data_IF_158827936416
#
_entry.id   IF_158827936416
#
_cell.length_a   1.000
_cell.length_b   1.000
_cell.length_c   1.000
_cell.angle_alpha   90.00
_cell.angle_beta   90.00
_cell.angle_gamma   90.00
#
_symmetry.space_group_name_H-M   'P 1'
#
loop_
_entity.id
_entity.type
_entity.pdbx_description
1 polymer ?
#
# COMPACT_ATOMS: atom_id res chain seq x y z
N UNK A 1 -7.28 9.94 7.23
CA UNK A 1 -8.81 9.74 7.91
C UNK A 1 -8.67 7.38 8.01
N UNK A 2 -9.31 7.51 9.02
CA UNK A 2 -9.03 5.98 9.84
C UNK A 2 -10.49 5.11 9.01
N UNK A 3 -9.88 3.41 7.91
CA UNK A 3 -10.63 2.95 7.63
C UNK A 3 -10.58 1.31 8.41
N UNK A 4 -12.05 0.95 8.14
CA UNK A 4 -11.79 -0.68 8.35
C UNK A 4 -13.26 -1.61 7.64
N UNK A 5 -12.63 -2.57 7.47
CA UNK A 5 -13.43 -3.79 6.65
C UNK A 5 -12.77 -5.22 6.73
N UNK A 6 -13.97 -5.41 6.32
CA UNK A 6 -13.81 -7.24 6.01
C UNK A 6 -13.57 -7.56 4.70
N UNK A 7 -12.53 -8.30 4.33
CA UNK A 7 -12.27 -8.66 3.11
C UNK A 7 -11.53 -10.00 3.30
N UNK A 8 -12.96 -11.17 2.78
CA UNK A 8 -13.07 -12.66 3.29
C UNK A 8 -13.12 -13.00 4.81
N UNK A 9 -12.13 -13.58 5.43
CA UNK A 9 -12.31 -14.30 6.46
C UNK A 9 -11.77 -13.42 7.57
N UNK A 10 -10.73 -12.30 6.59
CA UNK A 10 -9.37 -10.91 7.30
C UNK A 10 -10.49 -9.54 7.42
N UNK A 11 -9.77 -8.75 8.53
CA UNK A 11 -10.57 -7.62 8.82
C UNK A 11 -9.19 -6.80 8.22
N UNK A 12 -9.15 -5.84 7.60
CA UNK A 12 -8.35 -5.05 6.89
C UNK A 12 -8.37 -3.59 7.71
N UNK A 13 -7.08 -2.90 8.14
CA UNK A 13 -7.09 -1.66 9.06
C UNK A 13 -6.90 -1.01 8.72
N UNK A 14 -6.66 0.65 8.33
CA UNK A 14 -5.64 1.55 7.48
C UNK A 14 -6.25 2.57 8.34
N UNK A 15 -4.64 3.64 7.39
CA UNK A 15 -5.11 5.29 7.72
C UNK A 15 -4.32 5.83 6.88
N UNK A 16 -5.55 6.73 6.00
CA UNK A 16 -5.08 7.15 4.74
C UNK A 16 -4.73 8.70 5.20
N UNK A 17 -3.53 9.39 5.34
CA UNK A 17 -2.74 10.70 5.57
C UNK A 17 -4.03 11.60 5.53
N UNK A 18 -4.34 11.87 4.40
CA UNK A 18 -4.93 12.98 3.84
C UNK A 18 -6.45 12.69 2.63
N UNK A 19 -7.66 13.39 2.71
CA UNK A 19 -8.59 12.91 1.98
C UNK A 19 -9.07 14.49 1.61
N UNK A 20 -8.92 15.08 0.23
CA UNK A 20 -9.34 15.78 0.03
C UNK A 20 -10.72 15.73 -1.08
N UNK A 21 -11.86 16.83 -1.17
CA UNK A 21 -12.49 17.26 -1.90
C UNK A 21 -11.80 17.95 -3.24
N UNK A 22 -12.60 17.08 -4.53
CA UNK A 22 -11.73 18.44 -5.62
C UNK A 22 -13.24 18.90 -5.91
N UNK A 23 -12.92 19.71 -6.66
CA UNK A 23 -14.15 20.78 -7.32
C UNK A 23 -15.02 20.56 -7.87
N UNK A 24 -15.06 18.98 -8.82
CA UNK A 24 -15.51 18.24 -9.51
C UNK A 24 -16.51 17.39 -8.65
N UNK A 25 -16.20 17.47 -7.09
CA UNK A 25 -17.42 16.22 -5.89
C UNK A 25 -16.75 15.36 -6.28
N UNK A 26 -15.50 14.77 -6.74
CA UNK A 26 -15.16 13.55 -6.45
C UNK A 26 -13.86 13.66 -5.05
N UNK A 27 -12.68 12.68 -4.80
CA UNK A 27 -11.78 12.58 -4.09
C UNK A 27 -11.27 12.59 -4.45
N UNK A 28 -9.86 12.69 -3.28
CA UNK A 28 -8.17 12.26 -3.66
C UNK A 28 -7.87 12.20 -2.97
N UNK A 29 -6.74 10.42 -2.69
CA UNK A 29 -6.41 10.27 -1.11
C UNK A 29 -4.99 10.15 -1.24
N UNK A 30 -4.57 10.99 -0.14
CA UNK A 30 -3.03 11.66 -0.45
C UNK A 30 -1.93 10.73 0.71
N UNK A 31 -1.03 10.10 0.75
CA UNK A 31 -0.35 9.49 1.20
C UNK A 31 1.05 10.18 1.58
N UNK A 32 1.63 11.34 2.63
CA UNK A 32 3.29 11.91 2.74
C UNK A 32 4.28 11.10 2.58
N UNK A 33 5.06 11.35 1.98
CA UNK A 33 6.48 10.84 1.92
C UNK A 33 7.73 11.43 2.07
N UNK A 34 8.77 11.29 2.83
CA UNK A 34 10.00 11.97 3.07
C UNK A 34 11.14 11.80 2.22
N UNK A 35 10.79 10.24 1.63
CA UNK A 35 11.83 9.71 0.84
C UNK A 35 11.71 9.83 -0.80
N UNK A 36 12.59 9.22 -1.06
CA UNK A 36 13.15 9.29 -2.49
C UNK A 36 11.47 9.28 -3.29
N UNK A 37 11.04 10.07 -4.91
CA UNK A 37 9.96 10.14 -5.28
C UNK A 37 10.29 8.67 -6.31
N UNK A 38 9.15 8.19 -5.91
CA UNK A 38 8.72 6.60 -7.02
C UNK A 38 8.38 7.50 -8.43
N UNK A 39 8.97 6.58 -9.36
CA UNK A 39 8.11 6.54 -10.64
C UNK A 39 6.95 6.03 -10.74
N UNK A 40 6.16 6.91 -11.72
CA UNK A 40 4.78 6.44 -11.89
C UNK A 40 4.42 5.34 -12.46
N UNK A 41 4.99 4.94 -13.11
CA UNK A 41 5.79 3.00 -12.89
C UNK A 41 5.36 1.98 -11.54
N UNK A 42 6.30 2.44 -11.11
CA UNK A 42 6.39 2.35 -9.58
C UNK A 42 5.33 2.38 -8.89
N UNK A 43 4.77 3.08 -9.21
CA UNK A 43 3.37 3.90 -8.23
C UNK A 43 1.77 3.14 -8.44
N UNK A 44 1.66 2.56 -9.24
CA UNK A 44 0.68 1.91 -10.23
C UNK A 44 0.69 0.43 -9.51
N UNK A 45 1.61 -0.31 -9.17
CA UNK A 45 2.03 -1.64 -8.66
C UNK A 45 2.16 -1.10 -6.68
N UNK A 46 1.95 -0.42 -6.62
CA UNK A 46 1.72 -0.13 -5.38
C UNK A 46 0.92 -0.16 -4.24
N UNK A 47 0.88 -1.30 -3.77
CA UNK A 47 0.28 -2.12 -2.45
C UNK A 47 -0.23 -0.88 -1.58
N UNK A 48 0.26 -0.17 -0.73
CA UNK A 48 -0.20 1.01 0.33
C UNK A 48 -1.17 1.72 -0.48
N UNK A 49 -1.16 2.06 -1.68
CA UNK A 49 -1.99 3.22 -2.41
C UNK A 49 -3.13 1.89 -2.69
N UNK A 50 -3.04 1.04 -3.10
CA UNK A 50 -4.38 0.12 -3.58
C UNK A 50 -5.31 -0.42 -2.82
N UNK A 51 -4.34 -0.38 -1.38
CA UNK A 51 -5.26 -1.02 0.03
C UNK A 51 -6.25 0.36 0.45
N UNK A 52 -5.67 1.54 -0.36
CA UNK A 52 -6.66 3.03 0.81
C UNK A 52 -7.19 2.85 -0.48
N UNK A 53 -7.24 2.92 -1.75
CA UNK A 53 -8.74 2.76 -2.36
C UNK A 53 -10.17 1.77 -2.15
N UNK A 54 -9.19 0.37 -1.95
CA UNK A 54 -10.54 -0.49 -1.73
C UNK A 54 -10.75 0.00 -0.26
N UNK A 55 -10.28 0.40 0.87
CA UNK A 55 -10.60 1.03 2.17
C UNK A 55 -11.54 1.82 1.73
N UNK A 56 -11.30 3.21 1.01
CA UNK A 56 -12.11 4.26 0.61
C UNK A 56 -13.45 3.76 0.05
N UNK A 57 -13.46 2.47 -0.61
CA UNK A 57 -15.20 2.07 -1.34
C UNK A 57 -15.45 1.50 -0.18
N UNK A 58 -14.89 0.36 0.55
CA UNK A 58 -15.25 -0.34 1.96
C UNK A 58 -16.06 0.18 2.97
N UNK A 59 -15.50 1.30 3.32
CA UNK A 59 -15.56 1.94 4.53
C UNK A 59 -16.25 3.51 4.12
N UNK A 60 -16.26 4.10 3.03
CA UNK A 60 -16.63 5.48 3.29
C UNK A 60 -17.62 5.59 2.05
N UNK A 61 -17.39 4.89 0.92
CA UNK A 61 -18.68 4.81 0.05
C UNK A 61 -17.78 5.83 -0.89
N UNK A 62 -16.46 5.70 -0.94
CA UNK A 62 -15.76 6.73 -2.34
C UNK A 62 -15.19 5.81 -3.29
N UNK A 63 -16.43 6.00 -4.61
CA UNK A 63 -15.78 5.04 -6.05
C UNK A 63 -15.01 6.11 -6.43
N UNK A 64 -13.81 5.76 -7.21
CA UNK A 64 -12.81 6.00 -7.56
C UNK A 64 -12.08 7.31 -7.42
N UNK A 65 -11.63 7.49 -6.45
CA UNK A 65 -10.86 8.20 -5.63
C UNK A 65 -9.47 8.77 -6.42
N UNK A 66 -9.39 9.43 -6.49
CA UNK A 66 -7.68 9.82 -7.29
C UNK A 66 -7.30 9.73 -6.15
N UNK A 67 -5.27 9.32 -6.35
CA UNK A 67 -4.43 9.25 -5.61
C UNK A 67 -3.01 9.69 -6.07
N UNK A 68 -2.50 10.24 -4.78
CA UNK A 68 -1.18 10.62 -5.12
C UNK A 68 -0.22 10.45 -3.78
N UNK A 69 1.05 10.25 -4.35
CA UNK A 69 1.91 10.82 -3.44
C UNK A 69 2.51 12.15 -3.21
N UNK A 70 2.68 12.42 -2.15
CA UNK A 70 3.12 13.88 -2.06
C UNK A 70 4.57 13.83 -0.78
N UNK A 71 5.48 13.96 -1.70
CA UNK A 71 6.92 14.05 -1.98
C UNK A 71 7.20 15.17 -0.55
N UNK A 72 7.12 15.55 0.38
CA UNK A 72 7.54 16.96 1.25
C UNK A 72 8.36 17.26 1.29
N UNK A 73 9.36 16.87 1.23
CA UNK A 73 10.78 17.59 1.06
C UNK A 73 11.14 18.19 -0.48
N UNK A 74 10.41 17.63 -1.56
CA UNK A 74 10.37 17.93 -2.72
C UNK A 74 9.66 18.68 -3.06
N UNK A 75 8.54 19.06 -2.24
CA UNK A 75 7.16 19.81 -2.57
C UNK A 75 6.66 19.30 -3.93
N UNK A 76 6.72 17.78 -3.86
CA UNK A 76 6.27 17.44 -5.37
C UNK A 76 4.97 16.36 -5.26
N UNK A 77 3.82 16.61 -5.80
CA UNK A 77 2.81 15.46 -6.16
C UNK A 77 2.81 14.72 -7.63
N UNK A 78 2.97 13.49 -6.64
CA UNK A 78 2.74 11.81 -7.87
C UNK A 78 1.62 11.84 -7.99
N UNK A 79 0.91 12.11 -8.90
CA UNK A 79 -0.24 11.39 -9.25
C UNK A 79 -0.12 9.85 -9.26
N UNK A 80 -1.32 8.81 -9.03
CA UNK A 80 -1.14 7.09 -9.81
C UNK A 80 -2.69 7.48 -10.68
N UNK A 81 -1.97 6.74 -11.70
CA UNK A 81 -2.39 6.79 -13.11
C UNK A 81 -3.19 5.67 -12.87
N UNK A 82 -4.32 5.14 -12.44
CA UNK A 82 -5.27 3.72 -12.12
C UNK A 82 -5.82 3.74 -13.55
N UNK A 83 -5.76 1.88 -14.26
CA UNK A 83 -7.09 1.24 -14.55
C UNK A 83 -8.20 0.71 -14.06
N UNK A 84 -9.43 0.53 -14.84
CA UNK A 84 -10.38 -0.03 -13.97
C UNK A 84 -10.59 -1.16 -13.41
N UNK A 85 -9.26 -1.84 -13.51
CA UNK A 85 -9.61 -3.35 -13.00
C UNK A 85 -8.53 -3.89 -11.93
N UNK A 86 -8.08 -2.52 -11.32
CA UNK A 86 -7.02 -2.92 -10.06
C UNK A 86 -7.64 -3.35 -8.63
N UNK A 87 -8.64 -3.77 -8.42
CA UNK A 87 -9.34 -4.10 -7.37
C UNK A 87 -8.86 -5.57 -7.19
N UNK A 88 -8.69 -6.64 -8.04
CA UNK A 88 -8.96 -8.18 -8.06
C UNK A 88 -7.47 -8.42 -7.53
N UNK A 89 -6.39 -8.01 -8.01
CA UNK A 89 -4.80 -8.36 -7.34
C UNK A 89 -4.76 -7.84 -6.79
N UNK A 90 -4.96 -6.73 -5.50
CA UNK A 90 -4.90 -6.66 -4.21
C UNK A 90 -5.31 -7.23 -3.46
N UNK A 91 -6.48 -8.14 -3.80
CA UNK A 91 -7.77 -8.59 -2.90
C UNK A 91 -6.66 -10.38 -2.55
N UNK A 92 -6.25 -10.66 -3.72
CA UNK A 92 -5.21 -12.03 -3.71
C UNK A 92 -4.02 -11.35 -3.47
N UNK A 93 -3.26 -10.50 -3.52
CA UNK A 93 -2.03 -10.20 -2.62
C UNK A 93 -2.75 -10.26 -1.09
N UNK A 94 -3.74 -9.97 -0.68
CA UNK A 94 -4.25 -9.96 0.45
C UNK A 94 -4.22 -11.23 0.97
N UNK A 95 -4.61 -12.01 0.74
CA UNK A 95 -4.91 -13.14 0.79
C UNK A 95 -3.83 -14.01 0.78
N UNK A 96 -3.06 -13.86 -0.33
CA UNK A 96 -1.44 -14.66 -0.30
C UNK A 96 -0.68 -14.03 1.33
N UNK A 97 -0.63 -13.26 1.37
CA UNK A 97 0.06 -12.61 2.33
C UNK A 97 -0.65 -13.17 3.86
N UNK A 98 -1.52 -13.11 4.09
CA UNK A 98 -2.41 -13.37 5.28
C UNK A 98 -2.77 -14.99 5.20
N UNK A 99 -2.40 -15.98 4.15
CA UNK A 99 -2.36 -17.34 4.26
C UNK A 99 -0.87 -17.47 4.45
N UNK A 100 -0.19 -17.07 4.41
CA UNK A 100 1.09 -17.19 4.62
C UNK A 100 1.65 -16.64 6.35
N UNK A 101 1.70 -15.64 6.46
CA UNK A 101 1.30 -15.18 8.15
C UNK A 101 0.69 -16.60 8.79
N UNK A 102 -0.65 -16.82 8.57
CA UNK A 102 -1.05 -17.91 9.14
C UNK A 102 -0.41 -19.56 9.53
N UNK A 103 0.43 -19.38 7.71
CA UNK A 103 0.91 -20.37 8.03
C UNK A 103 2.38 -20.80 8.86
N UNK A 104 2.48 -19.58 9.52
CA UNK A 104 3.91 -19.71 9.92
C UNK A 104 4.84 -19.27 9.06
N UNK A 105 4.94 -19.44 7.16
CA UNK A 105 5.61 -19.29 6.33
C UNK A 105 6.39 -18.30 6.29
N UNK A 106 7.58 -18.11 7.14
CA UNK A 106 8.66 -16.47 7.42
C UNK A 106 9.75 -16.97 6.68
N UNK A 107 9.90 -17.91 5.71
CA UNK A 107 11.24 -18.14 5.12
C UNK A 107 11.42 -17.59 4.83
N UNK A 108 13.05 -17.48 5.19
CA UNK A 108 14.29 -15.67 4.68
C UNK A 108 14.02 -16.09 2.84
N UNK A 109 13.82 -14.81 2.22
CA UNK A 109 14.07 -14.63 0.47
C UNK A 109 15.49 -14.06 0.16
N UNK A 110 16.44 -14.20 0.70
CA UNK A 110 18.02 -13.59 0.58
C UNK A 110 17.63 -13.09 -0.79
N UNK A 111 17.95 -11.61 -0.99
CA UNK A 111 18.81 -10.60 -1.74
C UNK A 111 19.95 -9.60 -1.13
N UNK A 112 20.72 -9.40 -2.16
CA UNK A 112 21.86 -8.74 -1.49
C UNK A 112 21.13 -7.25 -1.24
N UNK A 113 20.16 -6.61 -2.21
CA UNK A 113 19.61 -5.36 -1.69
C UNK A 113 18.71 -5.63 -0.50
N UNK A 114 17.74 -6.40 -0.37
CA UNK A 114 17.16 -6.60 0.88
C UNK A 114 17.94 -6.45 1.99
N UNK A 115 19.07 -7.53 1.82
CA UNK A 115 19.43 -8.31 3.37
C UNK A 115 20.44 -6.82 3.74
N UNK A 116 21.11 -6.13 2.67
CA UNK A 116 21.88 -5.07 2.96
C UNK A 116 21.63 -3.99 4.03
N UNK A 117 19.98 -3.87 3.53
CA UNK A 117 19.62 -3.05 4.74
C UNK A 117 18.45 -3.29 5.73
N UNK A 118 18.73 -4.75 6.19
CA UNK A 118 17.82 -5.41 6.93
C UNK A 118 17.91 -5.29 8.43
N UNK A 119 16.92 -4.60 8.77
CA UNK A 119 16.87 -4.45 10.77
C UNK A 119 17.22 -6.38 11.32
N UNK A 120 16.00 -6.64 10.76
CA UNK A 120 16.36 -8.40 11.08
C UNK A 120 17.44 -9.49 10.67
N UNK A 121 18.50 -8.75 9.91
CA UNK A 121 19.79 -9.38 10.13
C UNK A 121 20.81 -10.00 11.17
N UNK A 122 20.23 -9.26 12.18
CA UNK A 122 20.67 -10.26 13.04
C UNK A 122 19.77 -11.65 13.99
N UNK A 123 19.10 -11.76 13.23
CA UNK A 123 17.87 -13.00 13.92
C UNK A 123 17.43 -13.54 12.73
N UNK A 124 18.00 -13.47 11.88
CA UNK A 124 17.86 -14.32 10.18
C UNK A 124 18.88 -15.18 10.54
N UNK A 125 17.92 -16.44 9.90
CA UNK A 125 19.04 -17.92 10.38
C UNK A 125 19.42 -17.80 8.94
N UNK A 126 18.86 -17.22 7.82
CA UNK A 126 20.04 -17.18 6.28
C UNK A 126 21.06 -16.07 7.09
N UNK A 127 21.59 -15.71 7.84
CA UNK A 127 22.31 -14.44 8.00
C UNK A 127 23.68 -15.41 9.13
N UNK A 128 23.27 -16.18 10.25
CA UNK A 128 23.54 -17.42 10.64
C UNK A 128 24.75 -18.04 9.60
N UNK A 129 26.49 -18.44 10.21
CA UNK A 129 27.08 -18.96 9.68
C UNK A 129 27.93 -19.42 10.73
#
# INVERSE_FOLDING_TARGET
RAFSFSLGPHVLRGRVDRVDKLPGGGFELIDYKTGRPKSAMQLREDVQLSLYAVGARESWQLEAAQQAYYYVLDDEKVAVERGADDGDWITDTVFEVADGILGQGFEPKPSWLACSMCDYRIACPAAEK
#
